data_IF_520789818473
#
_entry.id   IF_520789818473
#
_cell.length_a   1.000
_cell.length_b   1.000
_cell.length_c   1.000
_cell.angle_alpha   90.00
_cell.angle_beta   90.00
_cell.angle_gamma   90.00
#
_symmetry.space_group_name_H-M   'P 1'
#
loop_
_entity.id
_entity.type
_entity.pdbx_description
1 polymer ?
#
# COMPACT_ATOMS: atom_id res chain seq x y z
N UNK A 1 1.27 7.12 14.05
CA UNK A 1 1.86 6.57 12.80
C UNK A 1 2.88 5.62 13.02
N UNK A 2 3.67 5.06 12.35
CA UNK A 2 4.76 4.37 12.28
C UNK A 2 5.91 5.00 12.08
N UNK A 3 6.95 4.82 12.81
CA UNK A 3 8.05 5.64 12.76
C UNK A 3 9.42 5.30 12.68
N UNK A 4 10.01 5.93 11.69
CA UNK A 4 11.53 4.98 11.84
C UNK A 4 12.79 6.26 11.50
N UNK A 5 12.88 6.61 12.47
CA UNK A 5 14.26 8.22 12.73
C UNK A 5 15.16 7.33 12.79
N UNK A 6 16.22 8.31 11.76
CA UNK A 6 17.73 7.99 12.00
C UNK A 6 18.35 9.19 12.70
N UNK A 7 19.41 9.18 12.90
CA UNK A 7 20.28 10.36 13.41
C UNK A 7 21.11 10.09 14.55
N UNK A 8 21.84 10.69 15.26
CA UNK A 8 22.32 10.50 16.20
C UNK A 8 22.03 9.67 17.80
N UNK A 9 22.76 9.03 18.12
CA UNK A 9 22.33 8.38 19.55
C UNK A 9 21.73 9.28 20.60
N UNK A 10 22.24 10.53 20.72
CA UNK A 10 22.25 11.62 21.16
C UNK A 10 20.77 12.40 21.20
N UNK A 11 20.45 12.81 19.67
CA UNK A 11 19.76 13.07 19.40
C UNK A 11 18.12 12.28 19.85
N UNK A 12 18.45 11.10 19.66
CA UNK A 12 17.35 10.17 19.91
C UNK A 12 17.08 10.02 21.17
N UNK A 13 17.99 9.98 21.90
CA UNK A 13 17.63 9.99 23.28
C UNK A 13 17.00 11.23 23.75
N UNK A 14 17.03 12.48 23.60
CA UNK A 14 16.25 13.40 23.62
C UNK A 14 15.11 13.20 22.99
N UNK A 15 14.36 12.94 21.70
CA UNK A 15 13.13 12.84 20.68
C UNK A 15 12.12 11.66 21.30
N UNK A 16 13.27 10.72 21.76
CA UNK A 16 12.63 9.32 22.00
C UNK A 16 11.10 9.34 22.83
N UNK A 17 11.68 10.39 23.82
CA UNK A 17 9.82 10.19 24.40
C UNK A 17 8.29 11.14 23.91
N UNK A 18 8.95 11.80 22.83
CA UNK A 18 8.09 12.88 22.28
C UNK A 18 7.55 11.62 21.01
N UNK A 19 8.38 10.73 20.24
CA UNK A 19 8.23 10.05 19.20
C UNK A 19 7.45 8.78 19.65
N UNK A 20 7.65 8.42 21.00
CA UNK A 20 6.94 7.18 21.49
C UNK A 20 5.63 8.01 21.89
N UNK A 21 5.31 9.20 22.48
CA UNK A 21 4.13 9.37 22.89
C UNK A 21 2.67 9.22 21.56
N UNK A 22 3.48 9.86 20.69
CA UNK A 22 2.89 10.28 19.22
C UNK A 22 2.71 8.62 17.94
N UNK A 23 3.52 8.04 18.41
CA UNK A 23 3.77 6.34 17.52
C UNK A 23 2.51 6.14 17.61
N UNK A 24 1.91 5.17 16.45
CA UNK A 24 1.17 4.39 16.55
C UNK A 24 1.18 3.39 17.33
N UNK A 25 0.39 2.72 18.24
CA UNK A 25 0.59 1.30 18.76
C UNK A 25 0.13 0.31 18.28
N UNK A 26 0.85 -0.85 18.80
CA UNK A 26 0.40 -2.11 18.62
C UNK A 26 0.72 -3.39 19.16
N UNK A 27 -0.39 -3.97 20.35
CA UNK A 27 0.28 -4.51 21.40
C UNK A 27 0.08 -3.93 22.51
N UNK A 28 -0.02 -2.71 22.51
CA UNK A 28 0.66 -1.82 23.33
C UNK A 28 1.52 -0.94 23.31
N UNK A 29 2.85 -1.74 22.50
CA UNK A 29 3.73 -1.07 22.34
C UNK A 29 3.81 0.14 21.56
N UNK A 30 4.81 1.03 21.58
CA UNK A 30 4.69 2.17 20.48
C UNK A 30 5.62 2.28 18.90
N UNK A 31 5.06 1.94 18.13
CA UNK A 31 5.47 1.70 16.53
C UNK A 31 6.70 2.87 16.45
N UNK A 32 7.41 2.62 17.23
CA UNK A 32 8.73 3.81 16.65
C UNK A 32 10.04 2.93 17.77
N UNK A 33 11.02 2.71 16.67
CA UNK A 33 12.42 2.32 16.72
C UNK A 33 13.49 3.03 15.85
N UNK A 34 14.86 3.40 16.98
CA UNK A 34 15.81 4.01 16.09
C UNK A 34 16.36 3.19 14.70
N UNK A 35 16.37 3.66 14.25
CA UNK A 35 17.15 2.84 12.74
C UNK A 35 18.94 2.43 12.61
N UNK A 36 19.31 4.24 13.48
CA UNK A 36 20.45 4.10 12.94
C UNK A 36 21.48 5.84 12.50
N UNK A 37 22.14 6.34 11.82
CA UNK A 37 23.00 7.13 12.39
C UNK A 37 22.83 7.55 10.80
N UNK A 38 22.61 9.00 10.37
CA UNK A 38 22.28 9.91 9.34
C UNK A 38 21.23 9.55 9.06
N UNK A 39 20.95 9.22 7.53
CA UNK A 39 19.78 8.84 6.67
C UNK A 39 19.30 7.37 7.10
N UNK A 40 19.44 6.87 8.01
CA UNK A 40 19.21 5.02 7.99
C UNK A 40 17.29 4.87 7.39
N UNK A 41 17.15 5.89 8.81
CA UNK A 41 15.68 5.87 9.21
C UNK A 41 14.90 6.50 7.70
N UNK A 42 15.21 7.17 7.08
CA UNK A 42 14.86 7.20 5.72
C UNK A 42 14.67 6.25 4.60
N UNK A 43 15.99 5.72 4.67
CA UNK A 43 15.98 4.88 3.64
C UNK A 43 15.41 3.47 4.00
N UNK A 44 15.48 3.01 5.29
CA UNK A 44 14.89 1.77 5.47
C UNK A 44 12.89 2.24 5.86
N UNK A 45 12.69 3.59 6.04
CA UNK A 45 10.79 4.12 5.84
C UNK A 45 10.71 4.10 3.80
N UNK A 46 11.52 4.52 3.18
CA UNK A 46 11.53 4.19 1.67
C UNK A 46 11.08 2.61 1.09
N UNK A 47 12.32 1.70 1.74
CA UNK A 47 11.76 0.31 1.52
C UNK A 47 10.53 -0.22 2.27
N UNK A 48 10.22 0.09 3.02
CA UNK A 48 9.48 -0.12 4.08
C UNK A 48 7.94 -0.16 2.87
N UNK A 49 8.15 1.59 1.86
CA UNK A 49 6.87 2.06 1.72
C UNK A 49 6.55 1.09 0.20
N UNK A 50 8.15 0.98 -0.42
CA UNK A 50 7.91 0.30 -1.33
C UNK A 50 7.14 -1.40 -0.94
N UNK A 51 7.34 -1.65 0.05
CA UNK A 51 6.89 -3.02 0.44
C UNK A 51 5.34 -3.03 0.34
N UNK A 52 4.75 -1.85 0.90
CA UNK A 52 3.50 -1.22 0.77
C UNK A 52 3.07 -1.02 -0.30
N UNK A 53 3.73 -0.86 -1.48
CA UNK A 53 3.04 -0.29 -2.89
C UNK A 53 2.60 -2.25 -3.18
N UNK A 54 3.89 -3.17 -3.17
CA UNK A 54 3.53 -4.82 -3.81
C UNK A 54 2.39 -5.48 -2.55
N UNK A 55 2.18 -4.98 -1.40
CA UNK A 55 0.88 -5.22 -0.57
C UNK A 55 -0.51 -5.19 -0.99
N UNK A 56 -0.41 -3.65 -1.79
CA UNK A 56 -1.91 -3.09 -2.14
C UNK A 56 -1.72 -3.59 -3.91
N UNK A 57 -1.28 -3.89 -4.27
CA UNK A 57 -0.84 -4.64 -5.48
C UNK A 57 -1.63 -5.95 -5.24
N UNK A 58 -1.56 -6.60 -4.17
CA UNK A 58 -1.87 -8.50 -4.23
C UNK A 58 -2.90 -8.24 -3.93
N UNK A 59 -3.67 -7.14 -3.26
CA UNK A 59 -5.01 -6.44 -2.54
C UNK A 59 -5.80 -6.64 -3.95
N UNK A 60 -5.01 -5.59 -4.59
CA UNK A 60 -6.11 -5.13 -5.99
C UNK A 60 -5.98 -6.41 -6.49
N UNK A 61 -5.33 -7.27 -7.37
CA UNK A 61 -5.34 -8.42 -7.92
C UNK A 61 -6.48 -9.40 -7.46
N UNK A 62 -5.90 -9.64 -6.14
CA UNK A 62 -6.99 -10.57 -5.21
C UNK A 62 -8.59 -10.21 -5.55
N UNK A 63 -8.78 -8.71 -5.14
CA UNK A 63 -9.86 -8.33 -5.39
C UNK A 63 -10.54 -8.20 -6.91
N UNK A 64 -9.62 -7.72 -7.80
CA UNK A 64 -10.08 -8.07 -9.25
C UNK A 64 -10.56 -9.30 -9.75
N UNK A 65 -9.63 -10.53 -9.27
CA UNK A 65 -10.10 -11.82 -9.54
C UNK A 65 -11.30 -12.62 -8.58
N UNK A 66 -11.86 -12.13 -7.85
CA UNK A 66 -12.95 -12.51 -6.98
C UNK A 66 -13.69 -11.53 -7.71
N UNK A 67 -13.66 -10.46 -8.30
CA UNK A 67 -14.78 -9.52 -8.84
C UNK A 67 -15.04 -10.36 -10.06
N UNK A 68 -13.96 -10.55 -11.07
CA UNK A 68 -14.27 -10.91 -12.63
C UNK A 68 -14.54 -12.32 -12.64
N UNK A 69 -13.18 -13.24 -12.17
CA UNK A 69 -13.51 -14.63 -12.47
C UNK A 69 -14.69 -14.80 -11.31
N UNK A 70 -14.81 -15.00 -10.16
CA UNK A 70 -16.10 -15.33 -9.07
C UNK A 70 -17.49 -14.49 -9.34
N UNK A 71 -17.51 -13.60 -9.77
CA UNK A 71 -18.85 -12.57 -9.92
C UNK A 71 -19.31 -12.17 -8.60
N UNK A 72 -18.32 -12.27 -7.84
CA UNK A 72 -18.53 -11.10 -6.07
C UNK A 72 -18.85 -9.95 -6.41
N UNK A 73 -19.60 -9.52 -5.49
CA UNK A 73 -19.93 -7.74 -5.29
C UNK A 73 -18.65 -7.52 -4.55
N UNK A 74 -18.84 -6.02 -4.47
CA UNK A 74 -17.85 -5.56 -3.31
C UNK A 74 -17.94 -5.62 -1.83
N UNK A 75 -19.29 -5.69 -1.35
CA UNK A 75 -19.56 -5.74 -0.12
C UNK A 75 -18.76 -7.70 0.55
N UNK A 76 -19.16 -8.62 -0.33
CA UNK A 76 -18.99 -10.13 -0.36
C UNK A 76 -17.68 -10.13 -0.46
N UNK A 77 -16.96 -9.61 -1.19
CA UNK A 77 -15.18 -9.55 -1.14
C UNK A 77 -14.55 -9.03 0.26
N UNK A 78 -15.48 -7.80 0.73
CA UNK A 78 -15.04 -6.86 1.69
C UNK A 78 -14.98 -8.13 2.70
N UNK A 79 -15.88 -8.93 2.95
CA UNK A 79 -16.51 -10.10 4.16
C UNK A 79 -15.61 -11.31 3.89
N UNK A 80 -14.80 -11.37 3.17
CA UNK A 80 -13.81 -12.71 3.03
C UNK A 80 -12.45 -11.49 3.33
N UNK A 81 -12.52 -9.92 2.80
CA UNK A 81 -11.18 -9.62 3.73
C UNK A 81 -11.32 -9.13 5.00
N UNK A 82 -12.20 -9.59 5.92
CA UNK A 82 -12.15 -9.28 7.08
C UNK A 82 -12.45 -11.17 7.72
N UNK A 83 -12.18 -12.14 7.00
CA UNK A 83 -12.30 -13.03 7.35
C UNK A 83 -10.72 -13.36 7.77
N UNK A 84 -10.10 -12.70 6.51
CA UNK A 84 -8.89 -13.06 6.25
C UNK A 84 -7.81 -11.88 7.69
N UNK A 85 -8.34 -10.98 7.46
CA UNK A 85 -7.80 -10.08 8.84
C UNK A 85 -7.93 -10.60 10.36
N UNK A 86 -8.74 -12.20 10.53
CA UNK A 86 -9.07 -13.35 11.55
C UNK A 86 -7.51 -14.24 11.20
N UNK A 87 -6.86 -14.16 10.57
CA UNK A 87 -6.14 -14.70 10.20
C UNK A 87 -4.41 -14.48 10.12
N UNK A 88 -3.32 -15.29 9.93
CA UNK A 88 -2.29 -15.39 9.92
C UNK A 88 -2.02 -13.61 8.62
N UNK A 89 -2.88 -13.30 7.85
CA UNK A 89 -3.02 -12.38 7.05
C UNK A 89 -3.71 -10.47 7.79
N UNK A 90 -3.91 -10.70 8.75
CA UNK A 90 -4.18 -9.98 9.80
C UNK A 90 -2.99 -8.53 9.62
N UNK A 91 -3.46 -7.35 9.07
CA UNK A 91 -2.53 -6.53 8.98
C UNK A 91 -3.79 -5.33 9.22
N UNK A 92 -3.50 -3.69 8.75
CA UNK A 92 -3.81 -2.72 8.65
C UNK A 92 -4.82 -2.58 7.32
N UNK A 93 -3.66 -2.86 6.24
CA UNK A 93 -4.29 -3.10 5.03
C UNK A 93 -5.03 -3.79 4.53
N UNK A 94 -5.23 -4.77 4.89
CA UNK A 94 -6.35 -5.94 4.96
C UNK A 94 -7.76 -5.39 5.44
N UNK A 95 -7.34 -4.89 6.76
CA UNK A 95 -8.80 -4.42 8.05
C UNK A 95 -9.41 -3.20 6.86
N UNK A 96 -8.60 -2.01 6.59
CA UNK A 96 -9.44 -1.08 5.92
C UNK A 96 -9.48 -1.30 4.78
N UNK A 97 -9.20 -2.68 3.93
CA UNK A 97 -9.83 -2.79 2.72
C UNK A 97 -11.12 -3.40 2.42
N UNK A 98 -11.27 -4.43 3.42
CA UNK A 98 -12.59 -4.54 4.31
C UNK A 98 -13.67 -3.26 4.57
N UNK A 99 -13.32 -2.26 4.98
CA UNK A 99 -14.10 -1.38 5.75
C UNK A 99 -14.25 -0.57 4.17
N UNK A 100 -13.63 -0.62 3.25
CA UNK A 100 -13.71 0.17 2.23
C UNK A 100 -14.50 -0.19 1.24
N UNK A 101 -14.15 -1.71 1.06
CA UNK A 101 -15.91 -2.69 0.29
C UNK A 101 -16.93 -2.59 0.44
N UNK A 102 -17.40 -2.47 2.14
CA UNK A 102 -18.60 -2.22 2.34
C UNK A 102 -19.08 -0.80 2.49
N UNK A 103 -18.13 0.04 2.10
CA UNK A 103 -19.05 1.67 1.95
C UNK A 103 -19.77 1.55 0.92
N UNK A 104 -20.76 2.96 0.76
CA UNK A 104 -21.90 2.88 -0.22
C UNK A 104 -21.58 4.58 -0.36
N UNK A 105 -21.28 4.68 -1.54
CA UNK A 105 -21.37 6.43 -1.60
C UNK A 105 -22.82 6.72 -1.63
N UNK A 106 -23.13 7.79 -0.93
CA UNK A 106 -24.50 8.35 -0.25
C UNK A 106 -25.43 9.07 -1.16
N UNK A 107 -24.40 9.37 -2.58
CA UNK A 107 -25.04 10.29 -3.66
C UNK A 107 -25.40 9.07 -4.68
N UNK A 108 -25.01 8.29 -5.37
CA UNK A 108 -25.33 7.20 -6.29
C UNK A 108 -25.82 6.37 -5.81
N UNK A 109 -25.82 5.69 -4.10
CA UNK A 109 -25.86 4.37 -4.16
C UNK A 109 -25.34 3.02 -4.40
N UNK A 110 -24.41 3.54 -4.96
CA UNK A 110 -23.33 2.79 -5.54
C UNK A 110 -22.08 2.38 -4.54
N UNK A 111 -21.45 1.24 -4.68
CA UNK A 111 -20.43 0.80 -3.81
C UNK A 111 -19.54 1.77 -4.06
N UNK A 112 -18.68 2.24 -3.04
CA UNK A 112 -17.52 3.37 -3.11
C UNK A 112 -16.90 2.70 -3.74
N UNK A 113 -16.37 1.99 -4.24
CA UNK A 113 -15.32 1.38 -4.64
C UNK A 113 -15.43 1.46 -6.31
N UNK A 114 -16.51 1.46 -6.43
CA UNK A 114 -17.30 1.53 -7.94
C UNK A 114 -16.96 3.03 -8.15
N UNK A 115 -17.06 4.01 -7.97
CA UNK A 115 -17.37 5.37 -8.07
C UNK A 115 -16.19 6.38 -7.69
N UNK A 116 -15.29 5.75 -7.09
CA UNK A 116 -13.96 6.89 -6.70
C UNK A 116 -12.97 6.59 -8.16
N UNK A 117 -12.29 7.64 -7.93
CA UNK A 117 -11.17 8.13 -9.35
C UNK A 117 -10.24 6.79 -9.20
N UNK A 118 -10.27 5.91 -10.52
CA UNK A 118 -9.79 4.93 -11.35
C UNK A 118 -7.87 5.65 -11.55
N UNK A 119 -7.68 5.77 -10.81
CA UNK A 119 -6.44 6.32 -10.22
C UNK A 119 -5.29 6.19 -9.18
N UNK A 120 -4.24 5.29 -9.31
CA UNK A 120 -3.42 4.98 -8.09
C UNK A 120 -2.05 5.98 -8.45
N UNK A 121 -2.08 7.33 -7.79
CA UNK A 121 -0.57 7.72 -7.96
C UNK A 121 0.49 7.00 -6.94
N UNK A 122 1.56 7.51 -7.25
CA UNK A 122 3.29 7.54 -6.59
C UNK A 122 3.64 8.57 -6.62
N UNK A 123 4.69 8.62 -5.14
CA UNK A 123 5.18 9.70 -4.85
C UNK A 123 6.73 9.56 -4.65
N UNK A 124 7.57 8.42 -5.39
CA UNK A 124 8.54 8.33 -5.82
C UNK A 124 9.42 7.39 -4.73
N UNK A 125 8.89 6.79 -3.74
CA UNK A 125 9.50 6.03 -2.21
C UNK A 125 9.48 4.77 -3.16
N UNK A 126 8.38 4.13 -4.17
CA UNK A 126 8.39 3.06 -4.46
C UNK A 126 9.66 2.59 -5.52
N UNK A 127 9.64 3.84 -6.66
CA UNK A 127 10.75 3.76 -7.50
C UNK A 127 11.78 3.82 -6.97
N UNK A 128 12.18 4.52 -5.90
CA UNK A 128 13.79 4.62 -5.23
C UNK A 128 14.19 3.01 -4.84
N UNK A 129 13.21 2.76 -4.12
CA UNK A 129 13.23 1.51 -3.60
C UNK A 129 13.99 0.11 -4.95
N UNK A 130 13.02 0.44 -5.98
CA UNK A 130 13.37 -0.41 -7.25
C UNK A 130 14.93 0.16 -7.83
N UNK A 131 15.27 1.11 -7.88
CA UNK A 131 16.72 1.92 -8.45
C UNK A 131 17.70 1.32 -7.30
N UNK A 132 17.56 1.33 -5.91
CA UNK A 132 18.63 1.04 -4.50
C UNK A 132 18.56 -0.29 -5.34
N UNK A 133 17.39 -0.75 -5.25
CA UNK A 133 17.42 -2.50 -4.93
C UNK A 133 18.35 -2.93 -6.82
N UNK A 134 18.35 -2.26 -7.63
CA UNK A 134 19.57 -2.60 -8.99
C UNK A 134 20.51 -1.92 -8.17
N UNK A 135 20.89 -0.90 -7.92
CA UNK A 135 22.30 -0.63 -7.79
C UNK A 135 22.96 -1.76 -6.53
N UNK A 136 22.18 -2.26 -5.58
CA UNK A 136 22.57 -3.22 -4.34
C UNK A 136 22.68 -4.48 -5.15
N UNK A 137 22.26 -5.40 -6.66
CA UNK A 137 21.78 -6.23 -6.83
C UNK A 137 20.82 -7.20 -5.96
N UNK A 138 20.17 -6.28 -5.66
CA UNK A 138 18.86 -6.93 -4.62
C UNK A 138 17.70 -7.29 -5.49
N UNK A 139 17.19 -8.73 -5.60
CA UNK A 139 15.68 -9.32 -6.22
C UNK A 139 14.50 -8.31 -5.67
N UNK A 140 13.93 -7.51 -6.12
CA UNK A 140 12.54 -7.41 -5.66
C UNK A 140 11.62 -6.79 -7.03
N UNK A 141 11.37 -8.55 -7.11
CA UNK A 141 10.27 -8.49 -8.25
C UNK A 141 9.03 -8.20 -8.28
N UNK A 142 8.41 -8.37 -7.27
CA UNK A 142 6.76 -8.06 -6.58
C UNK A 142 6.88 -6.40 -6.73
N UNK A 143 7.94 -5.54 -5.78
CA UNK A 143 7.62 -3.92 -5.42
C UNK A 143 8.06 -3.51 -6.86
N UNK A 144 8.98 -3.89 -7.97
CA UNK A 144 9.14 -3.34 -8.94
C UNK A 144 7.98 -3.34 -9.79
N UNK A 145 7.19 -5.12 -9.73
CA UNK A 145 5.30 -4.98 -10.61
C UNK A 145 5.09 -4.01 -10.35
N UNK A 146 4.64 -3.55 -8.90
CA UNK A 146 3.83 -2.76 -8.75
C UNK A 146 4.12 -1.10 -8.99
N UNK A 147 5.36 -1.17 -8.84
CA UNK A 147 5.38 0.20 -9.02
C UNK A 147 5.19 0.65 -10.15
N UNK A 148 5.15 -0.37 -11.63
CA UNK A 148 4.89 -0.13 -12.68
C UNK A 148 3.67 -0.42 -12.77
N UNK A 149 2.94 -0.76 -12.25
CA UNK A 149 1.29 -0.70 -12.31
C UNK A 149 0.96 -0.08 -11.66
N UNK A 150 1.53 1.25 -10.85
CA UNK A 150 1.40 2.23 -10.39
C UNK A 150 1.50 3.06 -11.51
N UNK A 151 2.70 2.98 -12.00
CA UNK A 151 3.12 3.96 -13.17
C UNK A 151 1.98 3.84 -14.45
N UNK A 152 1.52 2.57 -14.81
CA UNK A 152 0.03 2.65 -15.82
C UNK A 152 -1.13 3.00 -15.14
N UNK A 153 -1.17 3.02 -14.09
CA UNK A 153 -2.76 3.76 -12.94
C UNK A 153 -2.60 4.99 -13.80
N UNK A 154 -1.62 5.54 -13.40
CA UNK A 154 -1.47 7.16 -13.59
C UNK A 154 -1.53 7.82 -15.17
N UNK A 155 -1.61 7.00 -15.95
CA UNK A 155 -1.81 7.09 -17.31
C UNK A 155 -3.56 6.63 -17.70
N UNK A 156 -4.19 7.53 -17.47
CA UNK A 156 -5.70 7.25 -17.21
C UNK A 156 -6.09 7.64 -18.58
N UNK A 157 -5.59 8.60 -19.37
CA UNK A 157 -5.78 8.89 -20.48
C UNK A 157 -5.44 7.81 -22.52
N UNK A 158 -4.19 7.44 -21.70
CA UNK A 158 -3.77 6.44 -22.17
C UNK A 158 -4.41 5.04 -22.22
N UNK A 159 -5.16 4.46 -21.13
CA UNK A 159 -5.45 3.49 -20.85
C UNK A 159 -7.14 3.72 -21.46
N UNK A 160 -7.43 5.10 -21.45
CA UNK A 160 -8.73 5.17 -21.85
C UNK A 160 -8.60 5.00 -23.93
N UNK A 161 -7.66 5.85 -23.99
CA UNK A 161 -7.67 5.29 -25.70
C UNK A 161 -7.24 4.28 -26.11
N UNK A 162 -6.39 3.43 -25.22
CA UNK A 162 -6.61 1.80 -25.62
C UNK A 162 -7.57 0.90 -25.42
N UNK A 163 -8.62 1.09 -24.62
CA UNK A 163 -9.88 0.62 -24.60
C UNK A 163 -10.76 1.06 -25.88
N UNK A 164 -10.72 2.03 -26.51
CA UNK A 164 -10.63 2.10 -27.71
C UNK A 164 -10.41 1.16 -28.76
N UNK A 165 -9.26 0.19 -28.79
CA UNK A 165 -8.76 -0.26 -29.67
C UNK A 165 -9.64 -2.02 -29.56
N UNK A 166 -10.23 -2.28 -31.00
CA UNK A 166 -10.67 -3.36 -31.01
C UNK A 166 -9.16 -4.42 -30.95
N UNK A 167 -8.85 -5.41 -30.28
CA UNK A 167 -7.81 -6.16 -30.32
C UNK A 167 -8.61 -7.47 -30.26
N UNK A 168 -8.29 -7.96 -31.63
CA UNK A 168 -8.88 -9.77 -31.97
C UNK A 168 -7.90 -10.24 -31.20
N UNK A 169 -8.08 -11.12 -30.47
CA UNK A 169 -7.66 -12.10 -29.23
C UNK A 169 -8.46 -13.13 -29.50
#
# INVERSE_FOLDING_TARGET
PSMMPGGSEESWKTLKPIFESIAAKAEGEPCVTHIGENGAGHFVKMVHNGIEYSDMQLISESYDLMRRALGMTPAEIGDVFEEWNKTELESYLIEITADVLHQVDKKTGKPLVDVIVDHAGMKGTGTWTVQSALDLAVPVTGIAEAVFARGLSGQAELRAEAQKQDFEG
#
